data_IF_231613129122
#
_entry.id   IF_231613129122
#
_cell.length_a   1.000
_cell.length_b   1.000
_cell.length_c   1.000
_cell.angle_alpha   90.00
_cell.angle_beta   90.00
_cell.angle_gamma   90.00
#
_symmetry.space_group_name_H-M   'P 1'
#
loop_
_entity.id
_entity.type
_entity.pdbx_description
1 polymer ?
#
# COMPACT_ATOMS: atom_id res chain seq x y z
N UNK A 1 8.22 3.38 8.37
CA UNK A 1 9.65 4.03 7.74
C UNK A 1 10.43 4.98 8.64
N UNK A 2 9.22 6.05 8.77
CA UNK A 2 10.29 7.28 9.69
C UNK A 2 11.11 6.40 11.02
N UNK A 3 10.68 5.53 11.82
CA UNK A 3 11.59 5.36 12.88
C UNK A 3 12.97 4.11 12.44
N UNK A 4 12.39 3.41 11.31
CA UNK A 4 14.03 2.74 10.31
C UNK A 4 15.03 4.03 10.13
N UNK A 5 14.46 4.62 9.87
CA UNK A 5 15.57 5.56 9.35
C UNK A 5 16.11 6.72 10.76
N UNK A 6 15.33 6.85 11.79
CA UNK A 6 15.89 7.04 12.79
C UNK A 6 16.68 6.11 13.64
N UNK A 7 16.67 4.64 13.96
CA UNK A 7 17.18 3.51 14.56
C UNK A 7 18.62 3.69 14.08
N UNK A 8 19.22 2.95 14.56
CA UNK A 8 20.95 2.44 14.48
C UNK A 8 20.77 1.14 14.12
N UNK A 9 22.37 1.31 13.79
CA UNK A 9 23.08 -0.03 12.57
C UNK A 9 22.26 -0.99 13.50
N UNK A 10 22.44 -1.40 14.54
CA UNK A 10 22.22 -2.35 15.22
C UNK A 10 20.47 -2.92 15.31
N UNK A 11 19.96 -1.99 15.56
CA UNK A 11 18.77 -2.09 15.94
C UNK A 11 17.77 -2.61 14.57
N UNK A 12 18.67 -1.76 13.27
CA UNK A 12 18.30 -2.39 11.95
C UNK A 12 18.01 -3.97 11.42
N UNK A 13 19.76 -4.45 11.60
CA UNK A 13 20.37 -5.30 11.86
C UNK A 13 19.73 -6.54 12.40
N UNK A 14 18.68 -6.05 13.40
CA UNK A 14 18.13 -7.24 14.47
C UNK A 14 16.62 -7.12 13.59
N UNK A 15 16.02 -6.04 13.18
CA UNK A 15 14.69 -5.95 12.49
C UNK A 15 14.76 -6.80 11.11
N UNK A 16 16.06 -6.48 10.54
CA UNK A 16 16.19 -7.57 9.42
C UNK A 16 16.60 -8.68 9.69
N UNK A 17 17.12 -9.11 10.69
CA UNK A 17 17.46 -10.85 10.84
C UNK A 17 15.82 -11.29 11.27
N UNK A 18 15.39 -10.59 12.01
CA UNK A 18 13.74 -10.83 12.52
C UNK A 18 12.71 -11.54 11.15
N UNK A 19 12.99 -10.38 10.10
CA UNK A 19 12.45 -10.50 8.51
C UNK A 19 12.97 -12.43 8.13
N UNK A 20 13.98 -12.79 8.57
CA UNK A 20 14.19 -14.21 8.45
C UNK A 20 13.49 -15.41 8.92
N UNK A 21 13.35 -14.97 9.87
CA UNK A 21 12.34 -16.16 10.86
C UNK A 21 10.88 -16.48 10.67
N UNK A 22 10.55 -16.06 9.86
CA UNK A 22 8.93 -15.27 9.97
C UNK A 22 8.32 -16.63 8.44
N UNK A 23 8.52 -16.97 8.06
CA UNK A 23 8.27 -17.98 6.52
C UNK A 23 6.94 -18.51 6.51
N UNK A 24 6.97 -19.40 7.53
CA UNK A 24 6.08 -20.77 7.83
C UNK A 24 4.86 -21.23 8.38
N UNK A 25 4.89 -20.97 9.59
CA UNK A 25 3.66 -21.08 10.46
C UNK A 25 2.48 -20.26 10.76
N UNK A 26 3.08 -19.02 10.04
CA UNK A 26 2.45 -17.54 10.16
C UNK A 26 1.03 -17.39 8.62
N UNK A 27 0.97 -18.31 7.56
CA UNK A 27 0.26 -18.23 6.75
C UNK A 27 -0.89 -17.96 6.88
N UNK A 28 -1.48 -18.75 7.70
CA UNK A 28 -2.47 -18.84 8.24
C UNK A 28 -3.47 -17.55 9.10
N UNK A 29 -2.29 -16.86 9.83
CA UNK A 29 -2.75 -15.70 9.98
C UNK A 29 -2.65 -14.48 9.30
N UNK A 30 -1.74 -14.58 8.38
CA UNK A 30 -1.95 -13.88 7.43
C UNK A 30 -2.77 -13.56 6.44
N UNK A 31 -3.09 -14.94 6.03
CA UNK A 31 -4.00 -15.21 4.92
C UNK A 31 -5.71 -14.38 5.49
N UNK A 32 -5.90 -15.25 7.16
CA UNK A 32 -7.06 -14.50 7.92
C UNK A 32 -7.04 -13.18 8.06
N UNK A 33 -6.32 -12.42 8.46
CA UNK A 33 -5.67 -10.84 8.00
C UNK A 33 -5.99 -10.12 7.23
N UNK A 34 -6.03 -10.88 6.19
CA UNK A 34 -6.15 -10.54 4.95
C UNK A 34 -7.64 -10.40 4.28
N UNK A 35 -7.88 -11.75 4.74
CA UNK A 35 -9.51 -12.27 4.49
C UNK A 35 -10.63 -11.16 5.29
N UNK A 36 -10.09 -10.85 6.63
CA UNK A 36 -10.96 -9.99 7.53
C UNK A 36 -10.40 -8.53 6.92
N UNK A 37 -9.54 -8.11 6.39
CA UNK A 37 -9.18 -6.97 5.87
C UNK A 37 -10.03 -6.55 4.47
N UNK A 38 -9.66 -7.31 3.40
CA UNK A 38 -11.13 -7.52 2.37
C UNK A 38 -12.29 -7.22 2.70
N UNK A 39 -12.81 -7.97 3.64
CA UNK A 39 -14.16 -8.00 4.34
C UNK A 39 -14.56 -6.69 4.88
N UNK A 40 -13.77 -5.78 5.37
CA UNK A 40 -13.68 -4.60 6.16
C UNK A 40 -13.31 -3.15 4.97
N UNK A 41 -12.45 -3.42 3.67
CA UNK A 41 -12.13 -2.88 3.13
C UNK A 41 -13.46 -2.16 2.00
N UNK A 42 -14.28 -3.20 1.82
CA UNK A 42 -15.30 -3.13 1.22
C UNK A 42 -16.44 -2.11 2.07
N UNK A 43 -16.26 -2.12 3.52
CA UNK A 43 -16.66 -1.24 4.05
C UNK A 43 -16.34 0.55 4.32
N UNK A 44 -15.33 0.29 4.58
CA UNK A 44 -14.07 1.50 4.35
C UNK A 44 -14.57 2.08 3.26
N UNK A 45 -14.80 1.45 1.86
CA UNK A 45 -14.72 2.50 0.80
C UNK A 45 -16.04 3.08 0.29
N UNK A 46 -17.35 2.12 1.57
CA UNK A 46 -18.73 3.10 1.20
C UNK A 46 -18.46 3.90 1.76
N UNK A 47 -17.89 4.45 3.07
CA UNK A 47 -18.41 5.70 3.94
C UNK A 47 -17.61 7.11 3.65
N UNK A 48 -17.09 7.05 1.91
CA UNK A 48 -17.07 8.19 1.69
C UNK A 48 -17.95 8.58 0.49
N UNK A 49 -19.54 7.87 0.77
CA UNK A 49 -20.30 8.18 -0.50
C UNK A 49 -21.89 8.85 0.45
N UNK A 50 -21.77 8.74 1.88
CA UNK A 50 -22.85 9.62 2.16
C UNK A 50 -23.12 10.95 1.80
N UNK A 51 -22.21 11.57 0.81
CA UNK A 51 -22.40 12.58 -0.14
C UNK A 51 -23.28 12.40 -1.41
N UNK A 52 -22.95 11.58 -1.75
CA UNK A 52 -22.63 11.09 -3.79
C UNK A 52 -23.66 10.45 -4.15
N UNK A 53 -24.72 10.06 -3.23
CA UNK A 53 -25.50 8.63 -4.01
C UNK A 53 -24.81 7.60 -4.80
N UNK A 54 -23.44 7.21 -4.62
CA UNK A 54 -23.02 6.23 -5.35
C UNK A 54 -23.28 4.78 -5.51
N UNK A 55 -23.41 3.98 -6.47
CA UNK A 55 -24.13 2.59 -6.20
C UNK A 55 -23.00 1.68 -5.29
N UNK A 56 -23.46 0.92 -4.04
CA UNK A 56 -22.63 0.33 -3.45
C UNK A 56 -22.20 -0.98 -3.89
N UNK A 57 -23.16 -1.72 -5.51
CA UNK A 57 -22.77 -2.15 -5.81
C UNK A 57 -21.68 -2.44 -6.59
N UNK A 58 -21.09 -0.87 -7.42
CA UNK A 58 -20.06 -0.63 -8.27
C UNK A 58 -18.77 -0.65 -7.41
N UNK A 59 -19.02 0.02 -6.15
CA UNK A 59 -17.85 -0.28 -5.15
C UNK A 59 -17.32 -1.48 -5.10
N UNK A 60 -18.52 -2.28 -4.93
CA UNK A 60 -17.61 -3.50 -4.62
C UNK A 60 -17.02 -4.63 -4.95
N UNK A 61 -17.73 -4.00 -6.75
CA UNK A 61 -17.04 -4.63 -7.84
C UNK A 61 -15.56 -4.52 -7.96
N UNK A 62 -15.79 -3.18 -8.19
CA UNK A 62 -14.15 -2.45 -8.56
C UNK A 62 -13.69 -2.86 -7.35
N UNK A 63 -13.65 -2.66 -6.03
CA UNK A 63 -12.61 -3.38 -5.03
C UNK A 63 -11.50 -4.12 -5.13
N UNK A 64 -12.89 -5.93 -5.91
CA UNK A 64 -12.73 -6.80 -5.96
C UNK A 64 -11.82 -6.70 -7.09
N UNK A 65 -12.40 -6.24 -8.36
CA UNK A 65 -11.41 -6.24 -9.94
C UNK A 65 -10.30 -5.51 -9.80
N UNK A 66 -10.03 -4.40 -9.05
CA UNK A 66 -8.38 -4.12 -8.46
C UNK A 66 -8.04 -5.60 -7.72
N UNK A 67 -8.40 -5.31 -6.71
CA UNK A 67 -7.80 -6.71 -6.08
C UNK A 67 -7.14 -7.88 -7.25
N UNK A 68 -8.45 -8.66 -7.61
CA UNK A 68 -7.72 -9.57 -8.75
C UNK A 68 -7.28 -8.90 -9.20
N UNK A 69 -6.97 -8.00 -10.14
CA UNK A 69 -6.10 -7.38 -10.69
C UNK A 69 -4.93 -7.08 -10.27
N UNK A 70 -4.26 -7.12 -9.13
CA UNK A 70 -3.30 -6.76 -8.53
C UNK A 70 -2.70 -8.18 -8.63
N UNK A 71 -3.42 -9.17 -7.89
CA UNK A 71 -2.62 -10.94 -7.73
C UNK A 71 -2.34 -11.31 -8.92
N UNK A 72 -3.51 -11.09 -10.42
CA UNK A 72 -2.77 -11.58 -11.48
C UNK A 72 -1.81 -10.69 -12.13
N UNK A 73 -1.30 -9.87 -11.82
CA UNK A 73 -0.11 -9.09 -12.41
C UNK A 73 0.72 -9.40 -11.73
N UNK A 74 0.60 -9.78 -10.42
CA UNK A 74 2.09 -10.05 -9.67
C UNK A 74 1.99 -11.65 -9.63
N UNK A 75 1.78 -12.18 -10.28
CA UNK A 75 1.33 -13.81 -10.17
C UNK A 75 2.23 -13.77 -11.72
N UNK A 76 2.02 -13.19 -13.11
CA UNK A 76 2.38 -13.07 -14.46
C UNK A 76 3.45 -12.61 -14.27
N UNK A 77 3.76 -11.84 -13.34
CA UNK A 77 5.11 -11.28 -13.36
C UNK A 77 6.08 -12.13 -12.66
N UNK A 78 6.18 -12.32 -11.65
CA UNK A 78 6.39 -13.55 -11.28
C UNK A 78 7.14 -14.78 -12.15
N UNK A 79 6.16 -15.21 -12.89
CA UNK A 79 6.18 -16.48 -13.70
C UNK A 79 7.22 -15.95 -14.83
N UNK A 80 6.69 -14.47 -15.18
CA UNK A 80 7.39 -14.49 -16.98
C UNK A 80 9.16 -14.07 -16.43
N UNK A 81 9.24 -12.88 -15.41
CA UNK A 81 10.28 -12.25 -15.05
C UNK A 81 11.30 -13.43 -14.02
N UNK A 82 10.77 -13.97 -12.76
CA UNK A 82 11.36 -14.69 -12.37
C UNK A 82 11.55 -16.22 -12.30
N UNK A 83 10.85 -16.42 -13.38
CA UNK A 83 10.67 -18.16 -13.33
C UNK A 83 9.88 -18.84 -12.08
N UNK A 84 9.61 -18.35 -11.25
CA UNK A 84 9.31 -19.00 -9.89
C UNK A 84 7.12 -18.56 -9.81
N UNK A 85 6.76 -19.46 -9.43
CA UNK A 85 5.37 -19.36 -8.73
C UNK A 85 5.49 -18.55 -7.79
N UNK A 86 4.85 -17.30 -7.92
CA UNK A 86 4.36 -16.37 -6.40
C UNK A 86 3.89 -17.16 -5.42
N UNK A 87 4.65 -16.90 -4.28
CA UNK A 87 4.07 -17.59 -2.59
C UNK A 87 2.42 -17.07 -2.35
N UNK A 88 1.78 -17.48 -1.50
CA UNK A 88 0.45 -17.49 -1.41
C UNK A 88 0.58 -16.09 -0.16
N UNK A 89 1.78 -15.87 0.52
CA UNK A 89 1.78 -14.45 1.30
C UNK A 89 2.21 -12.86 0.31
N UNK A 90 3.01 -13.35 -0.92
CA UNK A 90 2.95 -11.97 -2.14
C UNK A 90 1.57 -12.08 -2.75
N UNK A 91 0.98 -13.05 -3.05
CA UNK A 91 -0.50 -12.86 -3.86
C UNK A 91 -1.40 -12.01 -2.49
N UNK A 92 -1.54 -12.54 -1.40
CA UNK A 92 -1.96 -11.70 -0.56
C UNK A 92 -1.62 -9.84 -0.06
N UNK A 93 -0.04 -9.51 -0.30
CA UNK A 93 0.36 -8.67 0.11
C UNK A 93 -0.21 -7.89 -1.00
N UNK A 94 0.04 -8.72 -2.77
CA UNK A 94 -0.33 -8.14 -4.03
C UNK A 94 -1.77 -7.69 -3.90
N UNK A 95 -2.92 -8.73 -3.49
CA UNK A 95 -3.96 -8.19 -3.26
C UNK A 95 -4.56 -6.63 -2.33
N UNK A 96 -3.94 -6.86 -1.24
CA UNK A 96 -4.18 -5.57 -0.42
C UNK A 96 -3.50 -4.28 -1.18
N UNK A 97 -2.05 -4.55 -1.81
CA UNK A 97 -1.93 -3.46 -2.48
C UNK A 97 -3.30 -2.44 -3.80
N UNK A 98 -3.54 -3.56 -4.35
CA UNK A 98 -4.72 -3.42 -5.10
C UNK A 98 -5.89 -2.66 -4.34
N UNK A 99 -6.35 -3.08 -3.44
CA UNK A 99 -7.38 -2.44 -2.85
C UNK A 99 -7.09 -1.33 -1.96
N UNK A 100 -5.46 -0.78 -1.42
CA UNK A 100 -5.46 0.39 -1.51
C UNK A 100 -5.35 1.33 -2.30
N UNK A 101 -4.75 0.55 -3.35
CA UNK A 101 -5.11 1.81 -5.03
C UNK A 101 -6.47 1.97 -5.40
N UNK A 102 -7.16 1.30 -5.57
CA UNK A 102 -8.97 1.56 -6.02
C UNK A 102 -9.42 2.58 -4.25
N UNK A 103 -8.89 2.29 -3.68
CA UNK A 103 -9.72 3.00 -2.71
C UNK A 103 -9.88 4.82 -2.69
N UNK A 104 -9.38 5.23 -3.18
CA UNK A 104 -9.42 6.89 -3.82
C UNK A 104 -10.39 6.73 -4.59
N UNK A 105 -10.93 6.32 -5.76
CA UNK A 105 -11.86 5.76 -6.65
C UNK A 105 -12.72 4.86 -7.09
N UNK A 106 -13.07 4.04 -5.71
CA UNK A 106 -13.80 2.83 -6.23
C UNK A 106 -15.36 3.27 -6.71
N UNK A 107 -15.57 4.36 -6.24
CA UNK A 107 -16.96 4.64 -6.71
C UNK A 107 -17.00 5.60 -7.66
N UNK A 108 -15.78 5.73 -8.60
CA UNK A 108 -15.77 6.61 -9.47
C UNK A 108 -15.35 6.52 -10.81
N UNK A 109 -14.95 5.17 -10.68
CA UNK A 109 -14.65 4.04 -11.94
C UNK A 109 -15.15 3.61 -12.83
N UNK A 110 -15.24 2.92 -13.61
CA UNK A 110 -15.30 1.36 -14.35
C UNK A 110 -14.84 0.60 -14.04
N UNK A 111 -15.24 -0.35 -14.79
CA UNK A 111 -14.79 -1.94 -14.61
C UNK A 111 -13.04 -1.90 -14.95
N UNK A 112 -12.95 -1.49 -16.44
CA UNK A 112 -12.20 -1.43 -17.06
C UNK A 112 -10.86 -1.08 -16.60
N UNK A 113 -10.98 0.38 -15.75
CA UNK A 113 -9.95 1.07 -15.19
C UNK A 113 -10.36 0.67 -13.45
N UNK A 114 -10.93 0.33 -13.39
CA UNK A 114 -10.81 -0.82 -11.91
C UNK A 114 -9.18 -1.25 -11.76
N UNK A 115 -9.72 -2.61 -13.26
CA UNK A 115 -8.60 -3.50 -13.38
C UNK A 115 -7.19 -3.08 -13.77
N UNK A 116 -7.46 -2.07 -14.55
CA UNK A 116 -5.86 -1.53 -14.97
C UNK A 116 -5.16 -0.71 -13.49
N UNK A 117 -6.25 -0.05 -12.49
CA UNK A 117 -5.66 0.37 -11.59
C UNK A 117 -5.13 -0.75 -10.57
N UNK A 118 -5.60 -1.81 -10.77
CA UNK A 118 -5.13 -2.97 -9.98
C UNK A 118 -4.10 -4.12 -10.67
N UNK A 119 -3.66 -4.17 -11.81
CA UNK A 119 -2.97 -4.30 -12.56
C UNK A 119 -1.37 -3.68 -12.35
N UNK A 120 -1.68 -2.31 -12.52
CA UNK A 120 -0.11 -1.66 -11.95
C UNK A 120 -0.08 -1.49 -10.84
N UNK A 121 -0.79 -1.76 -9.59
CA UNK A 121 -0.38 -1.71 -8.20
C UNK A 121 -0.09 -3.10 -8.40
N UNK A 122 -0.55 -4.63 -8.63
CA UNK A 122 0.29 -6.07 -8.66
C UNK A 122 1.91 -5.85 -9.12
N UNK A 123 2.02 -4.98 -10.37
CA UNK A 123 3.20 -4.68 -11.03
C UNK A 123 4.48 -3.81 -9.78
N UNK A 124 3.62 -2.75 -8.75
CA UNK A 124 4.64 -1.46 -7.75
C UNK A 124 4.90 -2.60 -6.87
N UNK A 125 3.67 -3.95 -6.79
CA UNK A 125 4.39 -4.74 -5.58
C UNK A 125 4.84 -6.08 -5.74
N UNK A 126 5.19 -6.18 -6.74
CA UNK A 126 5.89 -7.16 -7.00
C UNK A 126 7.71 -6.91 -7.31
N UNK A 127 7.94 -5.69 -7.73
CA UNK A 127 9.42 -5.32 -8.50
C UNK A 127 9.64 -4.10 -7.32
N UNK A 128 9.16 -2.98 -7.31
CA UNK A 128 9.56 -2.10 -6.47
C UNK A 128 10.22 -2.24 -4.70
N UNK A 129 10.01 -3.64 -4.04
CA UNK A 129 10.42 -4.07 -2.76
C UNK A 129 12.00 -4.07 -2.99
N UNK A 130 12.13 -4.89 -4.33
CA UNK A 130 13.31 -5.17 -4.93
C UNK A 130 14.18 -3.73 -4.93
N UNK A 131 14.01 -3.15 -5.62
CA UNK A 131 14.54 -1.56 -5.41
C UNK A 131 14.69 -0.83 -4.59
N UNK A 132 13.64 -0.97 -3.59
CA UNK A 132 13.94 -0.44 -1.87
C UNK A 132 14.82 -1.35 -1.19
N UNK A 133 15.69 -2.27 -1.65
CA UNK A 133 16.92 -2.59 -0.53
C UNK A 133 17.59 -2.22 -0.81
N UNK A 134 18.31 -1.07 -1.32
CA UNK A 134 19.53 -0.74 -1.13
C UNK A 134 19.31 0.66 -0.42
N UNK A 135 17.97 0.76 0.34
CA UNK A 135 17.94 2.09 0.95
C UNK A 135 17.14 1.45 2.25
N UNK A 136 16.32 0.48 2.77
CA UNK A 136 15.49 -0.71 3.51
C UNK A 136 15.84 -1.81 3.67
N UNK A 137 16.98 -2.22 4.52
CA UNK A 137 17.25 -3.73 4.18
C UNK A 137 16.07 -4.83 4.60
N UNK A 138 15.04 -4.01 6.07
CA UNK A 138 13.77 -5.01 5.93
C UNK A 138 12.99 -5.07 4.97
N UNK A 139 12.47 -6.33 4.67
CA UNK A 139 11.58 -7.04 3.52
C UNK A 139 10.34 -6.76 3.64
N UNK A 140 10.13 -6.77 5.48
CA UNK A 140 8.16 -6.26 5.46
C UNK A 140 8.44 -4.70 5.89
N UNK A 141 9.46 -3.81 6.21
CA UNK A 141 9.46 -2.68 6.21
C UNK A 141 9.19 -1.97 4.51
N UNK A 142 9.82 -2.99 3.80
CA UNK A 142 10.01 -2.51 2.17
C UNK A 142 8.65 -2.99 1.87
N UNK A 143 7.93 -3.68 2.24
CA UNK A 143 6.48 -4.04 1.77
C UNK A 143 5.42 -3.32 2.27
N UNK A 144 5.36 -2.96 3.52
CA UNK A 144 4.49 -1.74 4.09
C UNK A 144 4.78 -0.72 2.92
N UNK A 145 5.52 0.15 2.98
CA UNK A 145 5.88 1.08 1.72
C UNK A 145 4.93 0.91 0.65
N UNK A 146 5.80 0.03 0.36
CA UNK A 146 5.52 -0.03 -1.05
C UNK A 146 3.70 -0.29 -1.26
N UNK A 147 2.87 -1.13 -0.18
CA UNK A 147 1.55 -1.84 -0.71
C UNK A 147 0.79 -0.73 -0.15
N UNK A 148 1.27 0.50 0.69
CA UNK A 148 0.25 1.51 1.69
C UNK A 148 1.00 2.50 0.83
N UNK A 149 2.06 3.04 1.02
CA UNK A 149 2.99 4.05 0.53
C UNK A 149 2.60 4.24 -1.16
N UNK A 150 3.34 3.29 -1.98
CA UNK A 150 3.37 3.40 -3.46
C UNK A 150 2.21 3.20 -3.91
N UNK A 151 1.87 1.88 -4.20
CA UNK A 151 0.32 1.45 -4.55
C UNK A 151 -0.50 2.91 -3.96
N UNK A 152 -0.79 3.50 -2.76
CA UNK A 152 -1.49 4.50 -2.28
C UNK A 152 -1.62 5.97 -3.43
N UNK A 153 0.20 6.08 -3.77
CA UNK A 153 -0.14 7.56 -4.61
C UNK A 153 -0.05 6.90 -6.07
N UNK A 154 0.37 5.38 -6.54
CA UNK A 154 -0.72 5.11 -7.85
C UNK A 154 -2.24 5.26 -7.84
N UNK A 155 -2.97 4.86 -6.85
CA UNK A 155 -4.27 4.92 -6.95
C UNK A 155 -4.99 6.30 -6.36
N UNK A 156 -4.18 7.09 -5.93
CA UNK A 156 -4.77 8.79 -5.92
C UNK A 156 -4.15 9.79 -7.20
N UNK A 157 -3.04 9.13 -8.01
CA UNK A 157 -2.73 9.68 -9.37
C UNK A 157 -4.12 8.94 -10.36
N UNK A 158 -4.34 7.75 -9.91
CA UNK A 158 -5.26 7.19 -10.97
C UNK A 158 -6.72 7.41 -10.90
N UNK A 159 -6.60 8.21 -10.03
CA UNK A 159 -7.90 8.96 -9.80
C UNK A 159 -8.27 10.12 -10.77
N UNK A 160 -7.04 10.90 -11.26
CA UNK A 160 -6.68 11.75 -12.08
C UNK A 160 -6.70 11.51 -13.68
N UNK A 161 -6.59 10.59 -13.96
CA UNK A 161 -6.98 10.10 -15.19
C UNK A 161 -8.01 9.36 -15.72
N UNK A 162 -8.79 9.24 -14.58
CA UNK A 162 -10.06 8.55 -15.00
C UNK A 162 -11.14 9.68 -15.71
N UNK A 163 -11.92 9.70 -16.77
CA UNK A 163 -12.53 9.80 -17.79
C UNK A 163 -14.11 10.03 -16.91
N UNK A 164 -14.36 10.27 -15.57
CA UNK A 164 -15.57 9.92 -15.30
C UNK A 164 -16.00 11.33 -15.03
N UNK A 165 -17.15 11.91 -16.08
CA UNK A 165 -17.61 13.07 -15.82
C UNK A 165 -17.94 13.84 -14.90
N UNK A 166 -18.40 13.38 -13.55
CA UNK A 166 -18.77 13.44 -12.31
C UNK A 166 -17.36 14.52 -11.45
N UNK A 167 -16.25 13.65 -12.08
CA UNK A 167 -14.87 13.92 -11.31
C UNK A 167 -14.71 15.39 -12.03
N UNK A 168 -14.99 15.85 -13.17
CA UNK A 168 -14.43 17.00 -14.43
C UNK A 168 -15.66 18.07 -13.81
N UNK A 169 -17.06 17.68 -13.64
CA UNK A 169 -17.76 18.53 -12.93
C UNK A 169 -17.35 19.53 -11.98
N UNK A 170 -16.44 19.25 -11.17
CA UNK A 170 -16.00 19.48 -9.61
C UNK A 170 -14.57 20.60 -9.90
N UNK A 171 -13.99 20.53 -11.01
CA UNK A 171 -12.41 20.42 -11.19
C UNK A 171 -11.29 20.40 -10.27
N UNK A 172 -11.76 19.57 -9.19
CA UNK A 172 -10.78 19.40 -7.86
C UNK A 172 -9.99 18.41 -7.90
N UNK A 173 -10.29 17.51 -8.96
CA UNK A 173 -9.48 16.25 -9.27
C UNK A 173 -8.24 16.04 -10.15
N UNK A 174 -7.50 17.64 -10.85
CA UNK A 174 -6.75 17.64 -11.42
C UNK A 174 -5.88 16.67 -11.11
N UNK A 175 -4.61 16.52 -12.12
CA UNK A 175 -3.10 15.46 -11.42
C UNK A 175 -2.30 16.45 -10.73
N UNK A 176 -2.48 17.73 -10.75
CA UNK A 176 -1.96 18.90 -9.38
C UNK A 176 -1.91 18.69 -8.35
N UNK A 177 -3.69 18.67 -8.15
CA UNK A 177 -4.22 18.66 -6.75
C UNK A 177 -4.03 17.30 -6.34
N UNK A 178 -4.08 16.38 -6.81
CA UNK A 178 -3.63 15.06 -6.71
C UNK A 178 -2.03 15.01 -6.14
N UNK A 179 -0.98 15.08 -6.96
CA UNK A 179 0.34 15.63 -6.40
C UNK A 179 0.42 16.49 -5.26
N UNK A 180 -0.38 17.43 -5.47
CA UNK A 180 -0.34 18.84 -3.97
C UNK A 180 -0.83 17.58 -2.55
N UNK A 181 -1.88 16.87 -2.70
CA UNK A 181 -2.36 16.24 -1.84
C UNK A 181 -1.48 15.08 -1.22
N UNK A 182 -0.39 14.11 -2.68
CA UNK A 182 0.34 13.35 -2.21
C UNK A 182 1.43 13.85 -1.08
N UNK A 183 2.29 14.93 -1.98
CA UNK A 183 3.25 16.11 -1.30
C UNK A 183 2.68 16.06 0.39
N UNK A 184 1.78 16.48 0.26
CA UNK A 184 1.25 16.98 1.78
C UNK A 184 1.64 16.02 2.79
N UNK A 185 0.40 15.33 2.55
CA UNK A 185 0.27 14.13 3.51
C UNK A 185 1.66 13.28 3.65
N UNK A 186 2.58 12.92 2.55
CA UNK A 186 4.25 12.53 2.99
C UNK A 186 4.60 13.61 3.68
N UNK A 187 4.94 14.65 3.72
CA UNK A 187 5.54 15.90 4.24
C UNK A 187 4.99 15.50 6.35
N UNK A 188 3.75 15.56 5.96
CA UNK A 188 2.88 15.49 7.38
C UNK A 188 3.01 14.00 8.04
N UNK A 189 2.73 13.23 7.57
CA UNK A 189 3.01 11.82 7.98
C UNK A 189 4.38 11.25 8.18
N UNK A 190 5.18 11.53 7.31
CA UNK A 190 6.63 11.14 7.39
C UNK A 190 7.31 12.24 8.80
N UNK A 191 7.13 13.46 8.20
CA UNK A 191 7.61 14.33 9.00
C UNK A 191 7.62 14.46 10.31
N UNK A 192 5.78 14.42 11.23
CA UNK A 192 5.91 14.05 11.99
C UNK A 192 6.40 12.90 12.61
N UNK A 193 6.07 11.47 11.70
CA UNK A 193 6.78 10.43 12.94
C UNK A 193 8.38 10.17 12.82
N UNK A 194 8.84 11.18 11.97
CA UNK A 194 10.47 10.77 12.05
C UNK A 194 10.65 12.19 13.36
N UNK A 195 9.66 12.99 13.70
CA UNK A 195 9.94 13.90 14.91
C UNK A 195 9.95 13.49 15.99
N UNK A 196 8.61 12.26 16.02
CA UNK A 196 8.19 11.61 17.35
C UNK A 196 9.69 10.75 16.92
N UNK A 197 9.80 9.81 16.63
CA UNK A 197 10.71 8.92 16.60
C UNK A 197 12.42 9.03 17.18
N UNK A 198 12.72 10.13 16.71
CA UNK A 198 14.06 10.77 16.78
C UNK A 198 13.84 11.35 18.18
N UNK A 199 12.73 11.99 19.02
CA UNK A 199 12.71 12.43 19.98
C UNK A 199 12.85 10.87 21.25
N UNK A 200 11.91 10.10 20.60
CA UNK A 200 12.23 8.54 21.41
C UNK A 200 13.46 8.36 21.70
N UNK A 201 14.14 7.90 20.54
CA UNK A 201 15.63 7.73 20.09
C UNK A 201 16.34 8.50 21.23
N UNK A 202 16.34 9.68 21.22
CA UNK A 202 17.06 10.62 22.14
C UNK A 202 16.98 10.72 23.57
N UNK A 203 15.99 10.40 24.12
CA UNK A 203 15.09 10.20 25.49
C UNK A 203 15.62 8.77 25.38
N UNK A 204 15.82 7.71 24.86
CA UNK A 204 16.69 6.19 25.35
C UNK A 204 17.73 6.54 25.26
N UNK A 205 18.30 7.07 24.83
CA UNK A 205 19.93 7.40 24.59
C UNK A 205 20.69 7.85 26.11
N UNK A 206 19.69 8.89 26.55
CA UNK A 206 19.76 8.95 27.63
C UNK A 206 19.17 8.46 29.00
N UNK A 207 18.70 7.07 28.91
CA UNK A 207 18.07 6.36 30.29
C UNK A 207 18.49 4.67 30.02
N UNK A 208 19.62 4.61 29.15
CA UNK A 208 20.10 3.53 29.27
C UNK A 208 21.26 3.50 30.55
N UNK A 209 20.90 3.14 31.84
CA UNK A 209 21.26 2.47 32.80
C UNK A 209 22.55 1.90 32.11
N UNK A 210 23.65 2.12 32.97
CA UNK A 210 25.16 1.54 32.20
C UNK A 210 25.02 0.22 33.21
N UNK A 211 25.11 -1.16 33.20
CA UNK A 211 24.86 -2.29 33.92
C UNK A 211 26.24 -2.57 33.10
#
# INVERSE_FOLDING_TARGET
MAGYFTSKSHEKYEISKKDLIFEDYKILSLALAGFVLWLAWSGLNIVYISTFHIDIGLIVVNAFTALFGAMLASWLLSLLLNSKIVSWAELIKAALGGLVAITASCGLVGFSSALIIGLVSGALTNYIPHLLTRWIASKHIREVVVVHGICGVWGTLALSLSHNPNIHLTHKASVLDQLMGIGVNFIWSFGVAFLVFKLICSINSKFKVQV
#
